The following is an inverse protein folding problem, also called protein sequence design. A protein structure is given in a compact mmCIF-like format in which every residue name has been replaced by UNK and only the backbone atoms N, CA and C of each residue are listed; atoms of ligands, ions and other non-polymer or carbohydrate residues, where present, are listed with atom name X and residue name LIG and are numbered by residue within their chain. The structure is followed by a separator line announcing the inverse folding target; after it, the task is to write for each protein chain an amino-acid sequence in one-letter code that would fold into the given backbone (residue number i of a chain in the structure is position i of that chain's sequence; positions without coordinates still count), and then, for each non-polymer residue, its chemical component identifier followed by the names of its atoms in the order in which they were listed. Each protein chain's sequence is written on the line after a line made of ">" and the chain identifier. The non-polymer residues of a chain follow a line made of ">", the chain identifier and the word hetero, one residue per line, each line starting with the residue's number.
data_IF_034041582101
#
_entry.id   IF_034041582101
#
_cell.length_a   1.000
_cell.length_b   1.000
_cell.length_c   1.000
_cell.angle_alpha   90.00
_cell.angle_beta   90.00
_cell.angle_gamma   90.00
#
_symmetry.space_group_name_H-M   'P 1'
#
loop_
_entity.id
_entity.type
_entity.pdbx_description
1 polymer ?
#
# COMPACT_ATOMS: atom_id res chain seq x y z
N UNK A 1 -35.58 -18.45 -12.21
CA UNK A 1 -35.57 -20.23 -11.72
C UNK A 1 -34.07 -20.64 -12.87
N UNK A 2 -34.12 -20.11 -13.94
CA UNK A 2 -32.76 -20.50 -14.79
C UNK A 2 -31.02 -19.75 -14.08
N UNK A 3 -31.07 -18.89 -13.67
CA UNK A 3 -29.84 -18.11 -13.38
C UNK A 3 -29.19 -18.86 -12.03
N UNK A 4 -30.06 -19.25 -11.26
CA UNK A 4 -29.86 -19.80 -9.70
C UNK A 4 -29.57 -21.53 -10.16
N UNK A 5 -29.92 -22.24 -11.05
CA UNK A 5 -29.31 -23.39 -11.59
C UNK A 5 -27.84 -23.07 -12.24
N UNK A 6 -27.35 -22.25 -12.86
CA UNK A 6 -26.16 -22.23 -13.66
C UNK A 6 -25.69 -21.41 -12.50
N UNK A 7 -25.25 -20.82 -11.25
CA UNK A 7 -24.54 -20.56 -10.64
C UNK A 7 -24.22 -21.98 -9.47
N UNK A 8 -25.61 -23.06 -9.42
CA UNK A 8 -25.24 -23.47 -8.53
C UNK A 8 -24.56 -25.08 -9.14
N UNK A 9 -24.53 -25.24 -10.61
CA UNK A 9 -23.33 -25.97 -11.31
C UNK A 9 -22.39 -25.56 -11.76
N UNK A 10 -22.13 -24.06 -11.63
CA UNK A 10 -20.58 -23.47 -12.07
C UNK A 10 -19.79 -24.05 -10.35
N UNK A 11 -20.53 -23.35 -9.33
CA UNK A 11 -19.74 -24.19 -8.01
C UNK A 11 -20.15 -25.54 -7.59
N UNK A 12 -20.41 -26.10 -8.24
CA UNK A 12 -20.19 -28.06 -8.28
C UNK A 12 -19.25 -28.13 -9.19
N UNK A 13 -19.08 -27.64 -9.94
CA UNK A 13 -17.71 -27.75 -11.00
C UNK A 13 -16.41 -27.28 -10.30
N UNK A 14 -16.65 -26.09 -10.18
CA UNK A 14 -15.29 -25.68 -9.12
C UNK A 14 -14.96 -26.22 -7.95
N UNK A 15 -15.77 -26.57 -6.96
CA UNK A 15 -15.43 -27.84 -5.61
C UNK A 15 -15.37 -28.93 -6.48
N UNK A 16 -15.33 -29.61 -7.73
CA UNK A 16 -14.79 -30.83 -7.61
C UNK A 16 -13.43 -30.76 -8.36
N UNK A 17 -12.59 -29.64 -9.46
CA UNK A 17 -12.20 -29.25 -9.80
C UNK A 17 -11.20 -29.05 -9.08
N UNK A 18 -11.04 -27.84 -7.40
CA UNK A 18 -10.56 -28.25 -6.26
C UNK A 18 -10.58 -29.41 -5.41
N UNK A 19 -11.41 -30.47 -5.70
CA UNK A 19 -11.23 -31.38 -5.02
C UNK A 19 -9.92 -32.33 -6.05
N UNK A 20 -10.44 -32.29 -6.68
CA UNK A 20 -9.19 -33.23 -8.32
C UNK A 20 -7.71 -32.42 -8.37
N UNK A 21 -7.39 -31.23 -7.86
CA UNK A 21 -6.61 -30.65 -7.71
C UNK A 21 -5.87 -30.40 -6.15
N UNK A 22 -6.40 -31.04 -5.15
CA UNK A 22 -6.15 -31.61 -3.38
C UNK A 22 -5.91 -32.99 -3.93
N UNK A 23 -6.46 -33.78 -4.32
CA UNK A 23 -5.79 -35.23 -4.64
C UNK A 23 -4.38 -35.22 -5.45
N UNK A 24 -4.25 -34.60 -6.70
CA UNK A 24 -3.32 -34.39 -7.19
C UNK A 24 -1.76 -34.09 -6.59
N UNK A 25 -2.27 -32.84 -5.89
CA UNK A 25 -1.17 -32.26 -4.97
C UNK A 25 -0.53 -33.46 -3.33
N UNK A 26 -2.15 -33.99 -3.28
CA UNK A 26 -1.61 -34.94 -2.06
C UNK A 26 -0.59 -36.24 -2.45
N UNK A 27 -1.21 -37.04 -3.70
CA UNK A 27 -0.29 -37.94 -4.44
C UNK A 27 0.81 -37.32 -4.53
N UNK A 28 1.32 -36.14 -5.18
CA UNK A 28 2.33 -35.77 -5.49
C UNK A 28 3.54 -35.61 -4.15
N UNK A 29 2.69 -34.85 -3.07
CA UNK A 29 3.24 -35.08 -1.87
C UNK A 29 3.74 -36.30 -1.09
N UNK A 30 3.13 -37.44 -1.48
CA UNK A 30 3.07 -38.53 -0.46
C UNK A 30 4.50 -39.47 -1.74
N UNK A 31 4.55 -39.15 -3.17
CA UNK A 31 5.73 -39.67 -3.81
C UNK A 31 6.50 -38.99 -3.80
N UNK A 32 7.33 -37.67 -3.47
CA UNK A 32 8.60 -37.00 -3.17
C UNK A 32 8.33 -37.27 -1.75
N UNK A 33 7.12 -37.74 -0.82
CA UNK A 33 7.62 -38.08 0.79
C UNK A 33 8.68 -39.60 0.73
N UNK A 34 8.04 -40.69 -0.12
CA UNK A 34 8.51 -41.98 -0.36
C UNK A 34 9.63 -41.85 -1.32
N UNK A 35 10.30 -40.89 -2.24
CA UNK A 35 11.78 -40.59 -2.69
C UNK A 35 12.97 -39.87 -2.05
N UNK A 36 11.86 -39.22 -0.89
CA UNK A 36 13.17 -38.18 -0.02
C UNK A 36 12.94 -38.63 1.47
N UNK A 37 12.38 -39.65 2.08
CA UNK A 37 12.22 -39.78 3.32
C UNK A 37 12.65 -38.96 4.75
N UNK A 38 14.12 -38.57 4.52
CA UNK A 38 14.95 -38.15 5.57
C UNK A 38 14.38 -36.45 5.78
N UNK A 39 14.16 -36.12 4.18
CA UNK A 39 13.92 -34.66 3.80
C UNK A 39 12.44 -33.80 4.58
N UNK A 40 11.57 -35.27 4.87
CA UNK A 40 9.75 -34.44 5.00
C UNK A 40 10.39 -34.53 6.58
N UNK A 41 11.17 -33.76 7.96
CA UNK A 41 11.31 -33.38 9.07
C UNK A 41 11.10 -31.27 8.91
N UNK A 42 12.21 -31.20 7.73
CA UNK A 42 12.31 -29.66 6.98
C UNK A 42 11.07 -29.77 6.43
N UNK A 43 10.09 -30.45 5.71
CA UNK A 43 9.34 -29.88 4.94
C UNK A 43 7.87 -29.76 5.40
N UNK A 44 7.56 -30.31 7.04
CA UNK A 44 6.51 -30.01 7.75
C UNK A 44 6.49 -28.48 8.20
N UNK A 45 7.17 -27.86 8.39
CA UNK A 45 7.19 -26.08 8.28
C UNK A 45 7.20 -25.33 7.26
N UNK A 46 6.86 -26.44 6.13
CA UNK A 46 6.79 -25.81 4.49
C UNK A 46 5.49 -26.40 3.92
N UNK A 47 4.45 -27.04 5.05
CA UNK A 47 3.33 -27.58 4.36
C UNK A 47 2.58 -26.23 3.95
N UNK A 48 2.73 -25.63 2.33
CA UNK A 48 1.98 -25.17 2.05
C UNK A 48 0.58 -25.79 2.08
N UNK A 49 -0.16 -25.02 3.20
CA UNK A 49 -1.53 -25.74 3.51
C UNK A 49 -2.59 -25.36 2.43
N UNK A 50 -2.73 -26.46 1.51
CA UNK A 50 -3.30 -26.57 0.24
C UNK A 50 -4.74 -26.41 0.10
N UNK A 51 -5.29 -26.40 1.45
CA UNK A 51 -6.71 -25.80 1.91
C UNK A 51 -6.53 -24.26 1.80
N UNK A 52 -5.79 -23.35 1.82
CA UNK A 52 -5.43 -21.76 2.05
C UNK A 52 -5.10 -21.66 0.17
N UNK A 53 -6.15 -21.39 -0.22
CA UNK A 53 -6.45 -21.06 -1.77
C UNK A 53 -5.28 -19.55 -1.90
N UNK A 54 -4.77 -19.33 -2.88
CA UNK A 54 -3.53 -18.38 -2.94
C UNK A 54 -3.96 -17.32 -2.27
N UNK A 55 -4.85 -16.96 -1.79
CA UNK A 55 -5.40 -15.56 -1.11
C UNK A 55 -5.72 -15.54 0.03
N UNK A 56 -6.09 -16.98 0.44
CA UNK A 56 -6.60 -17.29 1.37
C UNK A 56 -5.35 -17.64 2.72
N UNK A 57 -4.07 -17.68 2.15
CA UNK A 57 -3.06 -18.04 3.36
C UNK A 57 -3.09 -17.29 4.72
N UNK A 58 -1.95 -17.71 5.09
CA UNK A 58 -1.44 -17.03 6.34
C UNK A 58 -0.18 -16.79 6.43
N UNK A 59 0.25 -15.59 6.50
CA UNK A 59 1.14 -14.43 6.26
C UNK A 59 2.07 -14.70 7.37
N UNK A 60 3.20 -15.28 7.62
CA UNK A 60 4.39 -15.08 8.71
C UNK A 60 4.56 -13.59 9.13
N UNK A 61 4.93 -13.50 10.16
CA UNK A 61 5.72 -12.42 10.80
C UNK A 61 6.54 -11.89 10.00
N UNK A 62 7.62 -12.28 9.47
CA UNK A 62 8.93 -11.68 8.49
C UNK A 62 8.14 -11.58 7.05
N UNK A 63 7.13 -12.34 6.80
CA UNK A 63 6.24 -11.84 5.43
C UNK A 63 5.60 -10.70 6.00
N UNK A 64 4.93 -10.40 6.77
CA UNK A 64 4.14 -9.41 7.02
C UNK A 64 5.26 -7.93 6.75
N UNK A 65 6.19 -7.98 7.51
CA UNK A 65 7.30 -7.37 7.65
C UNK A 65 7.43 -6.73 6.36
N UNK A 66 8.04 -7.28 5.79
CA UNK A 66 8.73 -7.34 4.02
C UNK A 66 7.61 -7.09 3.03
N UNK A 67 6.30 -7.45 3.21
CA UNK A 67 5.25 -6.92 2.83
C UNK A 67 4.94 -5.43 3.00
N UNK A 68 4.98 -5.37 4.46
CA UNK A 68 4.70 -3.49 4.36
C UNK A 68 5.57 -3.12 3.96
N UNK A 69 7.36 -2.83 3.89
CA UNK A 69 8.34 -2.10 3.37
C UNK A 69 8.33 -2.32 1.81
N UNK A 70 7.97 -3.65 1.80
CA UNK A 70 7.71 -3.35 0.01
C UNK A 70 6.17 -2.37 -0.53
N UNK A 71 5.34 -2.20 0.56
CA UNK A 71 4.38 -1.74 -0.02
C UNK A 71 4.17 -0.02 0.49
N UNK A 72 5.31 0.12 1.58
CA UNK A 72 5.67 1.46 1.65
C UNK A 72 6.98 1.98 0.58
N UNK A 73 7.83 1.24 0.10
CA UNK A 73 8.66 1.35 -1.36
C UNK A 73 7.37 1.67 -2.43
N UNK A 74 7.00 0.78 -2.68
CA UNK A 74 5.80 0.93 -4.29
C UNK A 74 4.89 1.89 -4.43
N UNK A 75 4.96 2.28 -2.96
CA UNK A 75 3.73 3.50 -2.48
C UNK A 75 4.22 4.91 -2.36
N UNK A 76 5.82 5.07 -2.06
CA UNK A 76 7.13 6.18 -2.20
C UNK A 76 7.07 6.41 -3.97
N UNK A 77 7.27 5.10 -4.87
CA UNK A 77 7.42 5.18 -6.06
C UNK A 77 6.10 5.87 -6.67
N UNK A 78 5.06 5.32 -6.31
CA UNK A 78 3.58 6.16 -6.84
C UNK A 78 3.63 7.30 -6.83
N UNK A 79 4.05 7.83 -5.69
CA UNK A 79 3.68 9.16 -5.06
C UNK A 79 5.06 10.40 -6.04
N UNK A 80 5.89 9.93 -5.85
CA UNK A 80 6.94 10.30 -6.37
C UNK A 80 7.07 10.53 -8.35
N UNK A 81 6.29 9.67 -8.92
CA UNK A 81 5.83 9.70 -10.28
C UNK A 81 4.75 10.05 -10.62
N UNK A 82 3.91 10.06 -9.63
CA UNK A 82 2.39 11.14 -10.09
C UNK A 82 3.50 12.64 -10.07
N UNK A 83 3.86 12.82 -8.88
CA UNK A 83 4.25 14.16 -8.83
C UNK A 83 5.91 14.86 -9.84
N UNK A 84 5.91 13.80 -10.15
CA UNK A 84 7.07 14.34 -11.11
C UNK A 84 6.68 14.33 -12.39
N UNK A 85 5.61 13.39 -12.99
CA UNK A 85 4.80 13.57 -14.34
C UNK A 85 4.01 15.05 -14.43
N UNK A 86 3.06 15.29 -12.89
CA UNK A 86 2.69 16.30 -12.77
C UNK A 86 3.09 18.13 -12.70
N UNK A 87 4.47 17.86 -12.16
CA UNK A 87 5.26 19.44 -12.18
C UNK A 87 6.31 19.03 -12.17
N UNK A 88 6.75 18.06 -13.31
CA UNK A 88 8.19 18.06 -13.91
C UNK A 88 9.44 18.13 -13.18
N UNK A 89 9.47 17.92 -11.91
CA UNK A 89 10.15 18.69 -10.71
C UNK A 89 10.51 16.89 -9.82
N UNK A 90 11.62 16.41 -9.41
CA UNK A 90 11.19 15.33 -8.13
C UNK A 90 11.44 15.77 -7.12
N UNK A 91 10.54 15.54 -6.30
CA UNK A 91 10.27 15.36 -5.01
C UNK A 91 10.31 14.00 -4.34
N UNK A 92 11.08 14.00 -3.24
CA UNK A 92 10.85 13.03 -2.29
C UNK A 92 9.51 13.40 -1.11
N UNK A 93 8.29 12.17 -1.73
CA UNK A 93 7.24 12.57 -1.49
C UNK A 93 7.25 11.92 0.43
N UNK A 94 6.34 12.68 1.20
CA UNK A 94 6.34 11.89 2.64
C UNK A 94 6.62 12.66 3.42
N UNK A 95 6.95 12.86 4.86
CA UNK A 95 7.04 12.90 5.90
C UNK A 95 8.73 12.59 6.00
N UNK A 96 8.87 11.37 5.60
CA UNK A 96 10.33 10.57 6.23
C UNK A 96 11.02 11.00 4.96
N UNK A 97 13.22 10.61 5.44
CA UNK A 97 13.33 11.00 4.11
C UNK A 97 13.95 9.78 3.28
N UNK A 98 13.60 8.66 3.86
CA UNK A 98 13.92 7.88 3.45
C UNK A 98 12.91 7.41 2.33
N UNK A 99 12.80 5.96 1.46
CA UNK A 99 12.16 5.46 -0.07
C UNK A 99 10.87 5.03 0.71
N UNK A 100 10.02 5.37 1.39
CA UNK A 100 9.13 4.52 2.09
C UNK A 100 7.84 5.54 2.43
N UNK A 101 6.63 5.60 1.91
CA UNK A 101 5.26 5.93 2.97
C UNK A 101 4.73 5.10 3.47
N UNK A 102 4.78 4.81 5.08
CA UNK A 102 3.78 4.19 5.97
C UNK A 102 2.44 4.09 5.72
N UNK A 103 1.85 5.29 5.13
CA UNK A 103 0.87 4.76 5.03
C UNK A 103 -0.10 3.97 4.02
N UNK A 104 0.83 3.45 2.79
CA UNK A 104 0.70 2.43 2.28
C UNK A 104 1.02 0.76 2.66
N UNK A 105 2.36 0.93 3.65
CA UNK A 105 2.56 0.00 3.93
C UNK A 105 1.15 -0.56 5.54
N UNK A 106 1.08 0.76 6.14
CA UNK A 106 -0.14 0.30 7.40
C UNK A 106 -1.06 0.03 6.61
N UNK A 107 -2.17 0.55 5.43
CA UNK A 107 -3.06 0.54 4.66
C UNK A 107 -2.74 -1.21 4.47
N UNK A 108 -2.02 -2.06 3.81
CA UNK A 108 -2.01 -2.99 3.36
C UNK A 108 -1.89 -4.24 4.51
N UNK A 109 -1.10 -4.10 5.37
CA UNK A 109 -1.17 -4.66 6.53
C UNK A 109 -2.48 -4.85 7.36
N UNK A 110 -2.87 -3.60 7.52
CA UNK A 110 -4.41 -3.82 7.92
C UNK A 110 -5.66 -4.83 7.24
N UNK A 111 -5.57 -4.08 5.59
CA UNK A 111 -6.19 -4.42 4.78
C UNK A 111 -6.21 -6.80 4.96
N UNK A 112 -4.99 -7.17 4.59
CA UNK A 112 -4.48 -8.10 4.89
C UNK A 112 -4.98 -8.64 6.34
N UNK A 113 -4.94 -7.92 7.36
CA UNK A 113 -5.50 -8.43 8.99
C UNK A 113 -6.50 -8.41 9.56
N UNK A 114 -7.68 -7.71 9.49
CA UNK A 114 -8.51 -7.22 9.30
C UNK A 114 -9.95 -7.86 8.37
N UNK A 115 -9.38 -7.39 7.36
CA UNK A 115 -10.31 -8.25 6.41
C UNK A 115 -9.76 -9.81 5.14
N UNK A 116 -9.51 -10.41 6.42
CA UNK A 116 -8.70 -11.70 6.42
C UNK A 116 -10.37 -13.03 6.21
N UNK A 117 -11.52 -12.30 6.43
CA UNK A 117 -12.71 -13.08 6.76
C UNK A 117 -13.37 -12.72 5.31
N UNK A 118 -13.27 -11.54 4.89
CA UNK A 118 -14.14 -10.91 3.51
C UNK A 118 -13.31 -11.65 2.02
N UNK A 119 -12.06 -12.12 2.27
CA UNK A 119 -11.12 -12.27 0.95
C UNK A 119 -11.93 -13.32 0.67
N UNK A 120 -12.97 -14.34 0.64
CA UNK A 120 -14.18 -14.78 -0.09
C UNK A 120 -14.81 -14.27 -0.86
N UNK A 121 -15.07 -12.77 -1.05
CA UNK A 121 -16.27 -11.73 -1.38
C UNK A 121 -15.65 -10.89 -1.97
N UNK A 122 -14.98 -11.30 -3.08
CA UNK A 122 -14.42 -9.56 -3.77
C UNK A 122 -14.74 -8.36 -3.43
N UNK A 123 -16.09 -8.28 -4.06
CA UNK A 123 -16.61 -6.67 -4.23
C UNK A 123 -17.14 -6.39 -2.70
N UNK A 124 -17.00 -7.22 -1.94
CA UNK A 124 -17.01 -6.96 -0.30
C UNK A 124 -15.98 -6.52 0.19
N UNK A 125 -14.82 -6.95 0.14
CA UNK A 125 -13.32 -6.87 0.13
C UNK A 125 -13.08 -5.68 -0.22
N UNK A 126 -13.91 -5.12 -1.63
CA UNK A 126 -13.11 -3.87 -2.22
C UNK A 126 -13.69 -3.04 -1.98
N UNK A 127 -15.21 -2.75 -1.18
CA UNK A 127 -15.62 -1.85 0.00
C UNK A 127 -15.42 -1.67 1.28
N UNK A 128 -14.87 -2.72 1.96
CA UNK A 128 -14.66 -2.77 3.35
C UNK A 128 -12.84 -2.58 2.82
N UNK A 129 -12.26 -2.16 1.70
CA UNK A 129 -10.84 -1.56 1.36
C UNK A 129 -11.15 0.07 1.31
N UNK A 130 -12.04 0.37 0.91
CA UNK A 130 -12.28 1.47 0.78
C UNK A 130 -12.52 2.37 2.03
N UNK A 131 -13.57 1.59 2.82
CA UNK A 131 -13.92 2.16 4.29
C UNK A 131 -12.38 2.10 5.12
N UNK A 132 -11.56 1.46 5.25
CA UNK A 132 -11.03 0.89 5.63
C UNK A 132 -9.28 1.99 6.04
N UNK A 133 -9.38 2.16 4.33
CA UNK A 133 -8.27 2.94 3.76
C UNK A 133 -8.53 4.30 4.20
N UNK A 134 -9.67 4.68 3.71
CA UNK A 134 -10.10 6.06 3.76
C UNK A 134 -10.24 6.61 5.77
N UNK A 135 -10.84 5.72 6.30
CA UNK A 135 -10.57 5.93 7.56
C UNK A 135 -8.97 6.06 7.72
N UNK A 136 -7.76 5.46 7.84
CA UNK A 136 -6.62 5.55 7.81
C UNK A 136 -5.94 6.64 7.17
N UNK A 137 -6.61 7.03 5.71
CA UNK A 137 -6.24 8.23 5.40
C UNK A 137 -6.58 9.28 5.95
N UNK A 138 -7.70 9.58 6.06
CA UNK A 138 -8.09 10.85 6.80
C UNK A 138 -7.52 11.09 8.30
N UNK A 139 -7.62 9.92 9.65
CA UNK A 139 -6.70 10.00 10.52
C UNK A 139 -5.77 10.59 10.43
N UNK A 140 -4.82 10.06 9.26
CA UNK A 140 -3.12 9.95 9.33
C UNK A 140 -3.56 11.80 8.83
N UNK A 141 -3.99 12.29 7.85
CA UNK A 141 -3.49 13.48 7.69
C UNK A 141 -4.31 14.97 8.75
N UNK A 142 -5.16 14.03 9.33
CA UNK A 142 -5.55 14.86 10.43
C UNK A 142 -4.27 14.73 11.92
N UNK A 143 -3.98 13.70 11.84
CA UNK A 143 -2.99 13.63 12.95
C UNK A 143 -1.05 14.36 12.68
N UNK A 144 -1.11 14.33 11.09
CA UNK A 144 0.03 15.15 10.14
C UNK A 144 -0.07 16.12 10.59
N UNK A 145 -1.56 17.04 10.35
CA UNK A 145 -1.78 18.59 10.75
C UNK A 145 -1.74 18.93 12.03
N UNK A 146 -2.21 17.93 12.67
CA UNK A 146 -2.33 18.38 14.25
C UNK A 146 -0.43 18.59 15.03
N UNK A 147 0.26 17.61 14.48
CA UNK A 147 1.49 17.24 15.06
C UNK A 147 2.80 18.05 14.50
N UNK A 148 2.45 18.82 13.09
CA UNK A 148 3.35 19.14 12.27
C UNK A 148 3.04 20.34 11.47
N UNK A 149 1.28 20.60 12.23
CA UNK A 149 0.88 22.15 11.14
C UNK A 149 1.07 22.21 9.84
N UNK A 150 0.92 21.34 9.09
CA UNK A 150 0.96 21.01 7.62
C UNK A 150 0.27 20.11 7.44
N UNK A 151 0.11 19.94 5.80
CA UNK A 151 -0.65 19.28 5.10
C UNK A 151 0.06 18.34 4.20
N UNK A 152 -0.25 17.06 4.46
CA UNK A 152 0.71 16.94 3.16
C UNK A 152 -0.16 16.39 1.40
N UNK A 153 -1.09 16.39 1.52
CA UNK A 153 -2.05 16.44 0.55
C UNK A 153 -3.68 17.51 0.84
N UNK A 154 -4.13 17.35 0.07
CA UNK A 154 -5.26 18.47 -0.10
C UNK A 154 -5.89 18.39 -1.43
N UNK A 155 -7.08 17.38 -0.80
CA UNK A 155 -8.00 16.72 -1.62
C UNK A 155 -9.39 18.20 -2.18
N UNK A 156 -9.17 19.22 -1.65
CA UNK A 156 -9.84 20.36 -1.86
C UNK A 156 -10.55 20.70 -3.52
N UNK A 157 -11.33 20.33 -3.76
CA UNK A 157 -11.96 20.78 -5.45
C UNK A 157 -12.22 19.35 -6.28
N UNK A 158 -11.80 18.31 -5.47
CA UNK A 158 -12.33 16.86 -5.68
C UNK A 158 -13.56 16.36 -5.43
N UNK A 159 -14.02 15.49 -6.03
CA UNK A 159 -15.25 14.86 -6.23
C UNK A 159 -15.65 14.50 -4.86
N UNK A 160 -16.81 14.81 -3.98
CA UNK A 160 -16.93 14.30 -2.82
C UNK A 160 -15.71 14.39 -1.69
N UNK A 161 -15.14 15.40 -2.08
CA UNK A 161 -14.19 15.74 -1.01
C UNK A 161 -14.83 15.77 0.48
N UNK A 162 -14.06 14.95 1.79
CA UNK A 162 -14.43 15.10 3.15
C UNK A 162 -12.90 16.14 3.83
N UNK A 163 -13.07 17.11 4.24
CA UNK A 163 -12.47 18.19 4.89
C UNK A 163 -10.90 18.51 4.15
N UNK A 164 -11.11 18.14 2.90
CA UNK A 164 -9.89 18.34 1.87
C UNK A 164 -9.11 16.71 2.05
N UNK A 165 -8.91 16.09 3.15
CA UNK A 165 -8.29 14.73 3.28
C UNK A 165 -8.46 13.47 2.77
N UNK A 166 -9.73 13.41 2.40
CA UNK A 166 -10.06 12.25 1.25
C UNK A 166 -10.78 12.66 0.21
N UNK A 167 -11.02 11.70 -1.09
CA UNK A 167 -11.95 12.16 -1.83
C UNK A 167 -12.24 10.88 -2.72
N UNK A 168 -13.51 11.01 -3.28
CA UNK A 168 -14.21 9.45 -4.25
C UNK A 168 -13.06 8.63 -4.94
N UNK A 169 -11.99 9.66 -5.51
CA UNK A 169 -11.20 9.21 -6.66
C UNK A 169 -10.05 8.03 -5.43
N UNK A 170 -9.86 8.97 -5.08
CA UNK A 170 -8.72 8.55 -3.74
C UNK A 170 -9.28 6.61 -3.34
N UNK A 171 -10.66 6.91 -2.69
CA UNK A 171 -10.89 6.12 -2.12
C UNK A 171 -11.36 4.50 -3.25
N UNK A 172 -12.13 5.08 -4.15
CA UNK A 172 -11.75 4.28 -5.75
C UNK A 172 -10.46 3.44 -5.93
N UNK A 173 -9.72 4.01 -6.21
CA UNK A 173 -8.14 3.58 -5.75
C UNK A 173 -7.69 2.98 -4.76
N UNK A 174 -7.88 2.99 -3.48
CA UNK A 174 -7.68 2.47 -2.61
C UNK A 174 -8.57 0.68 -2.27
N UNK A 175 -9.77 1.20 -2.35
CA UNK A 175 -10.43 -0.24 -2.94
C UNK A 175 -10.01 -1.52 -4.24
N UNK A 176 -9.96 -0.82 -5.28
CA UNK A 176 -8.61 -1.36 -6.27
C UNK A 176 -7.67 -1.41 -5.76
N UNK A 177 -6.63 -0.86 -5.35
CA UNK A 177 -5.57 -1.43 -4.63
C UNK A 177 -5.30 -2.41 -3.14
N UNK A 178 -6.66 -2.54 -2.49
CA UNK A 178 -7.00 -3.57 -1.32
C UNK A 178 -7.31 -5.04 -2.42
N UNK A 179 -8.11 -4.91 -3.42
CA UNK A 179 -8.16 -6.13 -4.27
C UNK A 179 -7.24 -6.89 -4.53
N UNK A 180 -5.72 -5.47 -5.47
CA UNK A 180 -4.77 -6.26 -5.87
C UNK A 180 -3.75 -6.65 -4.67
N UNK A 181 -4.02 -6.00 -3.34
CA UNK A 181 -2.80 -6.45 -2.29
C UNK A 181 -2.95 -7.86 -2.01
N UNK A 182 -4.42 -8.27 -1.89
CA UNK A 182 -5.19 -9.77 -1.12
C UNK A 182 -4.79 -10.31 -2.16
N UNK A 183 -5.26 -10.16 -3.85
CA UNK A 183 -5.07 -11.38 -4.88
C UNK A 183 -4.24 -11.61 -5.18
N UNK A 184 -3.46 -10.42 -5.39
CA UNK A 184 -1.88 -10.68 -6.56
C UNK A 184 -0.73 -10.39 -5.60
N UNK A 185 -0.66 -8.94 -5.27
CA UNK A 185 0.73 -8.26 -4.72
C UNK A 185 1.13 -8.89 -3.44
N UNK A 186 0.15 -9.19 -2.46
CA UNK A 186 0.89 -9.99 -1.20
C UNK A 186 1.05 -11.42 -1.15
N UNK A 187 0.58 -12.12 -2.22
CA UNK A 187 0.21 -13.98 -2.21
C UNK A 187 2.04 -14.06 -3.08
N UNK A 188 2.36 -13.14 -4.18
CA UNK A 188 3.13 -12.75 -4.72
C UNK A 188 4.38 -12.84 -4.04
N UNK A 189 4.71 -11.73 -3.34
CA UNK A 189 6.31 -11.04 -2.45
C UNK A 189 5.62 -12.53 -1.29
N UNK A 190 4.99 -13.00 -0.79
CA UNK A 190 5.06 -13.94 0.06
C UNK A 190 5.67 -14.83 -0.59
N UNK A 191 5.26 -15.48 -2.00
CA UNK A 191 5.84 -16.70 -2.37
C UNK A 191 7.34 -16.44 -2.85
N UNK A 192 8.04 -15.06 -3.14
CA UNK A 192 8.74 -14.86 -3.83
C UNK A 192 10.04 -14.84 -2.14
N UNK A 193 9.32 -14.39 -0.85
CA UNK A 193 10.04 -14.13 0.24
C UNK A 193 10.04 -15.71 0.76
N UNK A 194 9.30 -16.68 0.32
CA UNK A 194 9.36 -17.65 1.10
C UNK A 194 10.55 -18.97 0.43
N UNK A 195 11.30 -18.73 -0.93
CA UNK A 195 12.01 -18.95 -1.22
C UNK A 195 13.68 -18.74 -0.83
N UNK A 196 13.58 -17.62 -0.15
CA UNK A 196 14.82 -16.80 0.93
C UNK A 196 14.90 -17.78 1.75
N UNK A 197 15.85 -17.81 2.65
CA UNK A 197 17.01 -18.60 3.57
C UNK A 197 16.09 -17.34 5.22
N UNK A 198 15.80 -18.12 5.95
CA UNK A 198 15.25 -17.47 7.02
C UNK A 198 15.22 -17.01 7.83
N UNK A 199 17.06 -17.05 7.78
CA UNK A 199 18.41 -16.18 8.21
C UNK A 199 18.63 -15.39 7.89
N UNK A 200 18.61 -14.88 6.28
CA UNK A 200 18.22 -14.19 5.53
C UNK A 200 17.03 -12.82 5.45
N UNK A 201 16.24 -13.46 5.64
CA UNK A 201 14.96 -12.43 5.76
C UNK A 201 14.82 -12.18 7.53
N UNK A 202 15.09 -12.76 8.47
CA UNK A 202 15.74 -12.12 9.65
C UNK A 202 16.16 -11.22 9.98
N UNK A 203 17.55 -10.96 8.92
CA UNK A 203 18.28 -10.08 8.85
C UNK A 203 17.76 -9.23 8.40
N UNK A 204 17.49 -9.30 7.10
CA UNK A 204 16.85 -8.04 5.92
C UNK A 204 15.75 -7.51 7.30
N UNK A 205 14.77 -8.21 7.82
CA UNK A 205 13.68 -7.22 8.81
C UNK A 205 14.14 -6.19 9.84
N UNK A 206 15.16 -7.10 10.33
CA UNK A 206 15.86 -6.58 11.24
C UNK A 206 16.60 -4.89 11.02
N UNK A 207 17.17 -4.82 9.63
CA UNK A 207 17.67 -3.86 9.19
C UNK A 207 17.05 -3.05 8.80
N UNK A 208 15.88 -3.38 8.03
CA UNK A 208 14.29 -2.18 7.54
C UNK A 208 14.03 -2.01 8.65
N UNK A 209 14.00 -2.47 9.95
CA UNK A 209 12.95 -2.05 10.82
C UNK A 209 14.04 -0.78 11.92
N UNK A 210 15.15 -1.25 12.01
CA UNK A 210 16.28 -0.20 12.48
C UNK A 210 16.67 0.96 11.31
N UNK A 211 16.66 1.01 10.47
CA UNK A 211 16.62 2.11 9.45
C UNK A 211 15.37 2.97 9.16
N UNK A 212 14.00 1.88 9.84
CA UNK A 212 13.01 3.17 9.40
C UNK A 212 12.62 4.02 10.71
N UNK A 213 13.29 3.36 12.18
CA UNK A 213 12.90 3.59 13.52
C UNK A 213 13.98 4.78 13.44
N UNK A 214 14.69 4.98 13.47
CA UNK A 214 16.13 6.11 12.87
C UNK A 214 15.83 6.85 11.87
N UNK A 215 14.82 6.64 10.60
CA UNK A 215 14.25 7.92 10.18
C UNK A 215 13.28 8.45 10.85
N UNK A 216 12.22 7.24 10.99
CA UNK A 216 10.88 8.27 12.27
C UNK A 216 11.98 8.88 12.98
N UNK A 217 12.79 8.87 13.98
CA UNK A 217 13.00 9.51 15.16
C UNK A 217 13.48 11.03 14.29
N UNK A 218 14.41 10.45 13.14
CA UNK A 218 15.33 12.13 12.50
C UNK A 218 14.27 12.99 12.36
N UNK A 219 12.83 12.01 11.60
CA UNK A 219 11.94 13.13 10.94
C UNK A 219 10.56 13.28 11.83
N UNK A 220 10.79 13.24 13.20
CA UNK A 220 9.76 13.66 14.37
C UNK A 220 10.71 15.19 14.32
N UNK A 221 12.25 15.21 14.73
CA UNK A 221 12.20 16.42 14.60
C UNK A 221 12.52 17.47 13.37
N UNK A 222 13.12 17.12 11.90
CA UNK A 222 13.16 17.38 10.89
C UNK A 222 12.22 16.85 9.99
N UNK A 223 10.95 17.08 9.90
CA UNK A 223 10.01 16.64 8.75
C UNK A 223 10.86 16.96 7.22
N UNK A 224 10.39 15.66 6.39
CA UNK A 224 10.67 16.08 5.27
C UNK A 224 9.61 17.16 4.52
N UNK A 225 9.81 18.64 4.59
CA UNK A 225 9.24 19.23 3.84
C UNK A 225 9.58 19.90 2.81
N UNK A 226 9.87 19.05 1.82
CA UNK A 226 10.06 18.89 0.12
C UNK A 226 9.27 20.11 -0.42
N UNK A 227 9.80 20.90 -1.67
CA UNK A 227 8.97 21.30 -2.22
C UNK A 227 7.24 20.09 -2.59
N UNK A 228 5.95 19.90 -2.62
CA UNK A 228 4.92 19.52 -3.12
C UNK A 228 4.10 19.09 -1.83
N UNK A 229 4.41 19.63 -1.05
CA UNK A 229 3.57 19.85 0.27
C UNK A 229 2.63 20.97 0.48
N UNK A 230 1.28 20.82 0.57
CA UNK A 230 0.14 21.81 0.55
C UNK A 230 0.76 22.58 2.06
N UNK A 231 1.23 23.62 1.93
CA UNK A 231 1.17 24.50 3.17
C UNK A 231 0.05 25.19 3.40
N UNK A 232 -0.19 24.84 4.75
CA UNK A 232 -1.27 25.82 5.88
C UNK A 232 -2.79 25.54 5.18
N UNK A 233 -3.35 25.49 6.22
CA UNK A 233 -4.75 25.85 5.58
C UNK A 233 -5.47 26.53 4.75
N UNK A 234 -5.06 25.89 3.26
CA UNK A 234 -5.57 26.87 2.32
C UNK A 234 -6.89 27.59 2.01
N UNK A 235 -7.29 27.65 2.96
CA UNK A 235 -8.97 28.31 3.68
C UNK A 235 -8.33 29.60 4.10
N UNK A 236 -7.48 30.20 4.84
CA UNK A 236 -7.00 31.27 5.52
C UNK A 236 -6.55 32.70 3.86
N UNK A 237 -7.98 33.58 4.38
CA UNK A 237 -7.34 34.87 3.16
C UNK A 237 -5.44 35.60 3.20
N UNK A 238 -4.73 34.90 4.33
CA UNK A 238 -3.73 35.13 4.37
C UNK A 238 -2.73 34.36 3.71
N UNK A 239 -3.16 32.98 3.11
CA UNK A 239 -2.49 32.06 2.44
C UNK A 239 -2.74 32.04 0.69
N UNK A 240 -3.76 32.76 0.41
CA UNK A 240 -4.33 33.10 -0.80
C UNK A 240 -3.75 34.60 -1.06
N UNK A 241 -3.22 35.20 -0.11
CA UNK A 241 -2.79 36.48 -0.15
C UNK A 241 -1.02 35.97 -1.06
N UNK A 242 -0.55 35.71 0.34
CA UNK A 242 0.81 35.06 0.13
C UNK A 242 1.27 34.77 -1.47
N UNK A 243 0.24 33.40 -1.87
CA UNK A 243 0.95 32.70 -2.99
C UNK A 243 0.47 34.55 -4.11
N UNK A 244 -0.75 34.88 -3.72
CA UNK A 244 -1.02 36.02 -5.01
C UNK A 244 0.52 37.20 -5.03
N UNK A 245 0.81 37.29 -3.69
CA UNK A 245 2.42 38.22 -3.55
C UNK A 245 3.10 37.69 -4.30
N UNK A 246 3.86 36.21 -4.25
CA UNK A 246 4.53 35.34 -4.71
C UNK A 246 4.88 35.26 -6.17
N UNK A 247 3.81 34.82 -6.71
CA UNK A 247 3.36 34.90 -8.05
C UNK A 247 3.45 35.96 -8.89
N UNK A 248 3.41 36.78 -8.44
CA UNK A 248 3.32 38.73 -8.66
C UNK A 248 4.74 39.05 -8.49
N UNK A 249 5.26 38.73 -7.54
CA UNK A 249 7.04 38.50 -7.39
C UNK A 249 7.82 38.10 -8.78
N UNK A 250 7.80 36.75 -8.86
CA UNK A 250 7.91 35.98 -9.63
C UNK A 250 8.02 36.24 -11.10
N UNK A 251 6.19 37.07 -11.56
CA UNK A 251 6.64 37.89 -12.75
C UNK A 251 6.72 39.01 -13.26
N UNK A 252 7.51 39.37 -11.72
CA UNK A 252 7.84 40.99 -11.91
C UNK A 252 9.26 40.50 -12.01
N UNK A 253 10.16 39.66 -11.79
CA UNK A 253 11.39 39.49 -12.06
C UNK A 253 11.87 38.89 -13.27
N UNK A 254 10.43 37.99 -13.68
CA UNK A 254 10.81 37.37 -14.92
C UNK A 254 10.40 38.90 -16.24
N UNK A 255 9.92 39.82 -16.22
CA UNK A 255 9.92 40.99 -16.67
C UNK A 255 11.02 41.88 -16.36
N UNK A 256 11.47 42.05 -15.12
CA UNK A 256 12.90 42.73 -15.32
C UNK A 256 13.82 42.09 -16.14
N UNK A 257 13.95 40.80 -15.99
CA UNK A 257 15.08 39.98 -16.87
C UNK A 257 15.07 39.93 -18.39
N UNK A 258 13.43 39.94 -18.60
CA UNK A 258 13.72 40.33 -19.85
C UNK A 258 13.71 41.42 -20.86
N UNK A 259 13.44 42.61 -19.81
CA UNK A 259 13.38 43.56 -20.56
C UNK A 259 15.26 44.37 -20.44
N UNK A 260 15.79 43.51 -19.24
CA UNK A 260 17.32 43.38 -19.39
C UNK A 260 18.35 42.87 -20.45
N UNK A 261 17.29 42.14 -21.22
CA UNK A 261 18.38 40.74 -22.78
C UNK A 261 17.89 41.70 -23.86
N UNK A 262 17.13 43.23 -23.73
CA UNK A 262 17.03 43.91 -24.87
C UNK A 262 17.44 45.24 -24.79
#
# INVERSE_FOLDING_TARGET
>A
FGIILINSKAELEFEEKKKEMLRMSKNKAEAVGKAYPARLFNLKEHRVDLENTVYMRNYSIPSLILIFFSLCFVGWIWEVTLHLISSHTFVNRGVLHGPWLPIYGSGGILILICLKKLRNKPVVEFFASVVLCGFVEYFTSLYLEISCGRRWWNYNGYFLNLNGRICAEGLLVFGLGGVAIVYIIAPLLDNFFRKIKLRVVGAVCAALIVAFIVDMVYSKKNPNTGKGISTFNDNTPEYMLAEMYQGAEDRYEDRISFNQKF
#
